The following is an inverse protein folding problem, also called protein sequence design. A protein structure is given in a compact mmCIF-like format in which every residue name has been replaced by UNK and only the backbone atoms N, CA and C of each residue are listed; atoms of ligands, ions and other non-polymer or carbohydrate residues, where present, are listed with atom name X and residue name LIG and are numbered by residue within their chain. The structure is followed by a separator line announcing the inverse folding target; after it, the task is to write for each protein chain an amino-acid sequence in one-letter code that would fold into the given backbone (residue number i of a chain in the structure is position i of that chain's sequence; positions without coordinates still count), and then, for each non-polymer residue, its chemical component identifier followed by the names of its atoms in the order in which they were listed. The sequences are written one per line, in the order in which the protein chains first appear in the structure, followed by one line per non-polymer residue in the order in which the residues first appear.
data_IF_617161770312
#
_entry.id   IF_617161770312
#
_cell.length_a   1.000
_cell.length_b   1.000
_cell.length_c   1.000
_cell.angle_alpha   90.00
_cell.angle_beta   90.00
_cell.angle_gamma   90.00
#
_symmetry.space_group_name_H-M   'P 1'
#
loop_
_entity.id
_entity.type
_entity.pdbx_description
1 polymer ?
#
# COMPACT_ATOMS: atom_id res chain seq x y z
N UNK A 1 -1.47 -11.31 5.00
CA UNK A 1 -1.64 -9.88 3.77
C UNK A 1 0.14 -9.33 3.89
N UNK A 2 0.84 -9.52 5.09
CA UNK A 2 2.04 -9.21 5.07
C UNK A 2 3.13 -10.13 4.19
N UNK A 3 2.52 -11.13 3.78
CA UNK A 3 3.54 -11.94 2.57
C UNK A 3 3.24 -11.49 1.15
N UNK A 4 2.41 -10.56 0.85
CA UNK A 4 1.84 -10.15 -0.28
C UNK A 4 2.37 -8.95 -0.87
N UNK A 5 2.67 -7.89 0.22
CA UNK A 5 2.80 -6.47 -0.33
C UNK A 5 4.56 -6.53 0.15
N UNK A 6 5.07 -7.24 0.62
CA UNK A 6 6.71 -7.56 0.31
C UNK A 6 7.41 -8.37 -0.97
N UNK A 7 6.59 -8.69 -2.05
CA UNK A 7 6.91 -9.82 -3.02
C UNK A 7 6.38 -7.91 -4.35
N UNK A 8 5.99 -7.15 -3.93
CA UNK A 8 5.31 -5.66 -4.88
C UNK A 8 6.52 -4.70 -5.15
N UNK A 9 6.60 -4.79 -6.57
CA UNK A 9 8.16 -4.11 -6.80
C UNK A 9 8.27 -2.98 -6.45
N UNK A 10 8.73 -1.79 -6.18
CA UNK A 10 9.34 -0.99 -5.33
C UNK A 10 8.47 -0.06 -5.59
N UNK A 11 8.55 0.73 -7.02
CA UNK A 11 7.72 1.60 -7.43
C UNK A 11 6.38 1.40 -7.63
N UNK A 12 5.61 0.10 -7.93
CA UNK A 12 4.36 -0.10 -7.65
C UNK A 12 3.40 -0.17 -6.45
N UNK A 13 4.34 -0.01 -5.27
CA UNK A 13 3.83 -0.13 -3.93
C UNK A 13 2.66 1.23 -3.65
N UNK A 14 3.45 2.33 -4.00
CA UNK A 14 2.47 3.87 -3.74
C UNK A 14 1.10 3.73 -4.39
N UNK A 15 1.07 3.19 -6.04
CA UNK A 15 0.18 2.86 -6.74
C UNK A 15 -0.89 1.31 -6.14
N UNK A 16 -0.51 0.56 -5.55
CA UNK A 16 -1.11 -0.61 -4.77
C UNK A 16 -1.69 -0.32 -3.67
N UNK A 17 -1.46 1.03 -2.77
CA UNK A 17 -2.01 1.34 -1.39
C UNK A 17 -3.27 2.41 -2.29
N UNK A 18 -2.71 3.16 -3.21
CA UNK A 18 -3.87 3.87 -3.71
C UNK A 18 -5.06 3.25 -4.39
N UNK A 19 -4.83 2.38 -4.94
CA UNK A 19 -5.76 1.16 -5.53
C UNK A 19 -6.68 0.96 -4.35
N UNK A 20 -6.26 0.47 -3.43
CA UNK A 20 -7.36 -0.35 -2.32
C UNK A 20 -7.96 1.06 -1.57
N UNK A 21 -6.97 2.24 -1.50
CA UNK A 21 -7.70 3.27 -0.38
C UNK A 21 -8.99 3.87 -1.72
N UNK A 22 -9.06 3.75 -3.05
CA UNK A 22 -9.30 3.79 -4.14
C UNK A 22 -11.08 2.79 -3.91
N UNK A 23 -10.72 1.38 -3.84
CA UNK A 23 -11.54 0.40 -3.59
C UNK A 23 -12.44 0.43 -1.99
N UNK A 24 -11.60 0.68 -1.35
CA UNK A 24 -12.59 1.32 0.03
C UNK A 24 -13.25 2.08 -0.15
N UNK A 25 -12.85 3.90 -0.73
CA UNK A 25 -13.85 4.38 -0.85
C UNK A 25 -14.71 4.45 -2.12
N UNK A 26 -15.04 3.21 -3.06
CA UNK A 26 -15.92 3.04 -3.75
C UNK A 26 -17.03 2.29 -3.33
N UNK A 27 -16.33 1.31 -2.34
CA UNK A 27 -17.75 -0.08 -1.82
C UNK A 27 -18.09 0.68 -0.67
N UNK A 28 -17.83 2.11 0.25
CA UNK A 28 -18.13 2.56 0.86
C UNK A 28 -19.05 3.95 0.25
N UNK A 29 -19.22 3.74 -0.69
CA UNK A 29 -20.37 4.64 -1.69
C UNK A 29 -21.77 3.95 -2.58
N UNK A 30 -21.55 2.43 -2.14
CA UNK A 30 -22.27 1.79 -2.53
C UNK A 30 -23.36 0.84 -1.74
N UNK A 31 -24.06 0.24 -2.06
CA UNK A 31 -24.97 -0.79 -0.63
C UNK A 31 -24.47 -2.28 -0.55
N UNK A 32 -24.09 -2.67 0.42
CA UNK A 32 -23.51 -4.17 0.78
C UNK A 32 -24.16 -5.34 -0.38
N UNK A 33 -25.24 -4.92 -0.65
CA UNK A 33 -26.14 -6.35 -1.50
C UNK A 33 -25.05 -5.89 -3.09
N UNK A 34 -24.38 -4.71 -3.39
CA UNK A 34 -23.96 -4.37 -4.56
C UNK A 34 -22.40 -5.21 -4.80
N UNK A 35 -21.80 -5.34 -4.05
CA UNK A 35 -20.82 -5.79 -3.99
C UNK A 35 -20.38 -7.21 -4.61
N UNK A 36 -20.77 -7.96 -4.76
CA UNK A 36 -20.58 -9.09 -6.01
C UNK A 36 -20.50 -8.68 -7.24
N UNK A 37 -21.14 -7.96 -7.79
CA UNK A 37 -21.29 -6.91 -8.63
C UNK A 37 -20.62 -6.29 -9.29
N UNK A 38 -19.82 -6.03 -8.91
CA UNK A 38 -18.27 -5.04 -8.82
C UNK A 38 -17.78 -6.45 -8.58
N UNK A 39 -16.34 -5.88 -10.11
CA UNK A 39 -14.65 -6.68 -10.12
C UNK A 39 -14.33 -5.49 -10.03
N UNK A 40 -12.86 -5.92 -8.89
CA UNK A 40 -11.74 -4.84 -8.82
C UNK A 40 -10.71 -5.57 -9.92
N UNK A 41 -9.74 -4.78 -10.59
CA UNK A 41 -9.10 -5.67 -11.24
C UNK A 41 -7.65 -4.24 -11.43
N UNK A 42 -6.72 -4.48 -10.65
CA UNK A 42 -5.28 -4.03 -11.72
C UNK A 42 -4.11 -4.93 -11.60
N UNK A 43 -3.13 -4.30 -12.18
CA UNK A 43 -2.01 -4.79 -12.86
C UNK A 43 -1.01 -4.38 -11.54
N UNK A 44 0.00 -4.80 -11.23
CA UNK A 44 1.26 -5.16 -10.48
C UNK A 44 2.47 -5.91 -10.74
N UNK A 45 3.45 -5.15 -10.43
CA UNK A 45 4.96 -5.95 -10.70
C UNK A 45 5.42 -7.25 -9.42
N UNK A 46 5.23 -8.52 -9.50
CA UNK A 46 5.14 -9.24 -8.61
C UNK A 46 6.18 -9.71 -8.76
N UNK A 47 7.05 -9.81 -7.61
CA UNK A 47 8.49 -10.85 -7.44
C UNK A 47 8.21 -12.55 -7.43
N UNK A 48 8.97 -13.55 -8.06
CA UNK A 48 8.78 -14.67 -8.13
C UNK A 48 9.80 -15.26 -7.03
N UNK A 49 9.52 -16.73 -7.10
CA UNK A 49 10.70 -17.08 -6.37
C UNK A 49 11.99 -17.38 -6.82
N UNK A 50 11.70 -16.95 -8.04
CA UNK A 50 13.38 -17.10 -9.26
C UNK A 50 14.33 -15.79 -8.94
N UNK A 51 13.51 -14.62 -7.96
CA UNK A 51 13.91 -13.75 -7.96
C UNK A 51 13.63 -12.49 -8.91
N UNK A 52 13.27 -12.55 -9.90
CA UNK A 52 12.51 -11.98 -10.94
C UNK A 52 11.01 -11.39 -10.93
N UNK A 53 10.52 -10.16 -11.37
CA UNK A 53 9.65 -9.36 -11.13
C UNK A 53 8.66 -10.02 -12.12
N UNK A 54 7.12 -10.25 -12.40
CA UNK A 54 6.77 -10.52 -13.17
C UNK A 54 5.16 -9.59 -13.23
N UNK A 55 4.49 -8.92 -14.17
CA UNK A 55 3.66 -8.11 -14.07
C UNK A 55 2.14 -9.29 -14.16
N UNK A 56 1.76 -9.05 -12.89
CA UNK A 56 0.42 -9.95 -12.76
C UNK A 56 -0.65 -9.01 -12.36
N UNK A 57 -1.62 -9.23 -13.50
CA UNK A 57 -3.38 -8.61 -13.31
C UNK A 57 -4.02 -9.75 -12.66
N UNK A 58 -4.49 -8.74 -11.14
CA UNK A 58 -5.07 -9.54 -9.90
C UNK A 58 -6.69 -8.95 -10.34
N UNK A 59 -7.28 -9.89 -10.40
CA UNK A 59 -9.05 -9.62 -10.69
C UNK A 59 -9.51 -10.08 -8.93
N UNK A 60 -10.48 -9.32 -8.49
CA UNK A 60 -11.35 -10.23 -7.14
C UNK A 60 -12.57 -9.60 -7.14
N UNK A 61 -13.96 -10.12 -6.76
CA UNK A 61 -14.79 -10.00 -6.10
C UNK A 61 -14.81 -9.77 -4.64
N UNK A 62 -16.10 -9.32 -4.47
CA UNK A 62 -16.25 -9.63 -2.49
C UNK A 62 -17.65 -10.61 -2.88
N UNK A 63 -17.43 -12.04 -2.07
CA UNK A 63 -17.94 -12.94 -2.55
C UNK A 63 -19.29 -13.16 -1.27
N UNK A 64 -18.52 -12.57 -0.06
CA UNK A 64 -19.61 -12.48 1.33
C UNK A 64 -19.33 -11.37 2.31
N UNK A 65 -19.98 -11.21 2.68
CA UNK A 65 -20.08 -9.95 4.23
C UNK A 65 -20.96 -10.40 4.92
N UNK A 66 -20.29 -11.01 6.25
CA UNK A 66 -21.17 -11.32 7.58
C UNK A 66 -21.59 -10.22 8.30
N UNK A 67 -22.16 -10.06 9.37
CA UNK A 67 -22.66 -9.23 10.19
C UNK A 67 -21.17 -8.98 11.34
N UNK A 68 -20.32 -9.46 11.22
CA UNK A 68 -19.00 -9.17 11.97
C UNK A 68 -17.73 -8.35 11.18
N UNK A 69 -18.20 -8.39 10.14
CA UNK A 69 -17.60 -7.18 9.06
C UNK A 69 -16.24 -7.92 8.44
N UNK A 70 -16.59 -9.17 8.37
CA UNK A 70 -15.49 -10.39 7.51
C UNK A 70 -15.90 -10.16 6.20
N UNK A 71 -15.44 -9.74 5.22
CA UNK A 71 -15.56 -9.88 3.94
C UNK A 71 -14.51 -10.88 2.99
N UNK A 72 -15.54 -11.54 2.70
CA UNK A 72 -14.33 -13.03 1.95
C UNK A 72 -14.79 -12.70 0.31
N UNK A 73 -13.36 -12.43 -0.29
CA UNK A 73 -12.65 -12.39 -1.86
C UNK A 73 -12.48 -13.60 -2.47
N UNK A 74 -12.72 -13.33 -3.56
CA UNK A 74 -11.97 -14.55 -4.55
C UNK A 74 -11.24 -13.72 -5.76
N UNK A 75 -10.32 -14.15 -5.76
CA UNK A 75 -8.91 -13.31 -6.40
C UNK A 75 -8.68 -14.42 -7.86
N UNK A 76 -8.36 -13.64 -8.74
CA UNK A 76 -7.54 -14.51 -9.96
C UNK A 76 -6.14 -13.49 -10.46
N UNK A 77 -5.13 -14.32 -10.38
CA UNK A 77 -3.88 -13.75 -10.24
C UNK A 77 -3.45 -14.21 -11.81
N UNK A 78 -3.10 -13.38 -12.76
CA UNK A 78 -2.67 -13.61 -14.15
C UNK A 78 -1.51 -13.40 -14.78
N UNK A 79 -0.91 -13.83 -15.04
CA UNK A 79 0.85 -13.28 -15.32
C UNK A 79 0.25 -12.71 -17.24
N UNK A 80 0.28 -11.48 -16.81
CA UNK A 80 0.40 -10.56 -18.01
C UNK A 80 1.71 -9.82 -18.87
N UNK A 81 2.43 -10.61 -18.40
CA UNK A 81 4.05 -9.87 -18.91
C UNK A 81 4.56 -9.96 -20.32
N UNK A 82 3.50 -10.69 -21.21
CA UNK A 82 3.37 -10.78 -22.46
C UNK A 82 2.16 -10.04 -23.16
N UNK A 83 1.84 -9.89 -22.77
CA UNK A 83 0.59 -8.94 -23.47
C UNK A 83 0.52 -7.09 -22.71
N UNK A 84 1.23 -6.50 -21.45
CA UNK A 84 1.58 -6.09 -21.25
C UNK A 84 3.29 -5.77 -20.35
N UNK A 85 4.16 -5.72 -21.45
CA UNK A 85 5.71 -5.62 -20.61
C UNK A 85 6.30 -4.45 -19.88
N UNK A 86 5.49 -3.07 -20.14
CA UNK A 86 5.87 -1.67 -20.20
C UNK A 86 4.76 -1.21 -19.37
N UNK A 87 4.60 0.31 -19.24
CA UNK A 87 3.97 1.31 -18.64
C UNK A 87 3.34 0.59 -16.75
N UNK A 88 2.64 1.89 -16.91
CA UNK A 88 2.34 1.96 -15.56
C UNK A 88 0.79 0.83 -15.01
N UNK A 89 0.74 0.68 -13.80
CA UNK A 89 -0.13 0.03 -13.50
C UNK A 89 -1.25 0.88 -13.63
N UNK A 90 -2.39 -0.03 -13.76
CA UNK A 90 -3.81 0.26 -14.25
C UNK A 90 -4.85 -0.56 -13.51
N UNK A 91 -5.87 0.57 -13.03
CA UNK A 91 -6.81 -0.15 -12.01
C UNK A 91 -8.55 0.42 -12.82
N UNK A 92 -9.00 -0.21 -12.83
CA UNK A 92 -10.74 -0.60 -12.81
C UNK A 92 -10.82 -1.02 -12.24
N UNK A 93 -13.01 -0.55 -11.96
CA UNK A 93 -14.01 -1.55 -11.40
C UNK A 93 -14.85 -1.81 -12.40
N UNK A 94 -15.14 -3.12 -12.82
CA UNK A 94 -15.77 -3.18 -13.58
C UNK A 94 -17.09 -3.87 -12.92
N UNK A 95 -18.45 -2.91 -12.93
CA UNK A 95 -19.62 -3.48 -13.32
C UNK A 95 -20.03 -4.57 -13.87
N UNK A 96 -20.73 -6.00 -13.35
CA UNK A 96 -21.49 -7.21 -14.21
C UNK A 96 -22.93 -6.91 -13.81
N UNK A 97 -23.89 -7.43 -14.64
CA UNK A 97 -25.02 -7.49 -14.78
C UNK A 97 -25.62 -5.74 -15.34
N UNK A 98 -25.28 -5.24 -15.91
CA UNK A 98 -25.46 -3.96 -16.22
C UNK A 98 -25.25 -2.58 -15.37
N UNK A 99 -24.30 -2.86 -14.13
CA UNK A 99 -23.72 -2.17 -13.72
C UNK A 99 -22.74 -1.06 -14.15
N UNK A 100 -22.43 0.03 -13.85
CA UNK A 100 -21.26 0.72 -14.12
C UNK A 100 -20.31 0.57 -14.23
N UNK A 101 -19.29 0.79 -15.39
CA UNK A 101 -18.11 0.20 -15.15
C UNK A 101 -16.97 1.59 -15.66
N UNK A 102 -16.01 1.54 -14.25
CA UNK A 102 -14.68 2.36 -14.15
C UNK A 102 -13.71 2.54 -14.54
N UNK A 103 -13.10 2.32 -15.64
CA UNK A 103 -11.87 2.33 -16.44
C UNK A 103 -11.17 2.81 -16.37
N UNK A 104 -9.29 2.52 -16.22
CA UNK A 104 -8.39 2.95 -16.19
C UNK A 104 -8.10 4.83 -15.15
N UNK A 105 -8.63 4.33 -14.10
CA UNK A 105 -9.36 4.96 -12.84
C UNK A 105 -7.76 5.92 -12.36
N UNK A 106 -7.43 6.68 -13.39
CA UNK A 106 -5.69 7.58 -12.35
C UNK A 106 -6.49 9.16 -11.92
N UNK A 107 -6.24 8.61 -10.45
CA UNK A 107 -6.08 9.95 -9.98
C UNK A 107 -4.55 10.34 -9.37
N UNK A 108 -4.30 11.63 -9.22
CA UNK A 108 -2.76 11.91 -8.62
C UNK A 108 -2.73 10.71 -7.21
N UNK A 109 -1.45 10.25 -6.91
CA UNK A 109 -0.90 9.22 -6.03
C UNK A 109 -0.55 11.07 -5.14
N UNK A 110 -1.80 10.56 -4.63
CA UNK A 110 -1.67 11.26 -2.87
C UNK A 110 -1.20 10.60 -1.74
N UNK A 111 -0.42 9.14 -1.69
CA UNK A 111 0.17 8.28 -1.08
C UNK A 111 1.45 9.17 -1.28
N UNK A 112 2.12 10.13 -0.16
CA UNK A 112 3.06 9.92 -0.10
C UNK A 112 4.03 8.64 0.66
N UNK A 113 4.35 8.15 -0.54
CA UNK A 113 4.93 6.33 -0.61
C UNK A 113 6.16 6.52 0.62
N UNK A 114 6.33 5.32 1.09
CA UNK A 114 7.70 4.94 1.97
C UNK A 114 8.98 5.82 1.27
N UNK A 115 8.73 6.01 -0.05
CA UNK A 115 10.15 6.40 -0.89
C UNK A 115 10.47 7.98 -0.26
N UNK A 116 9.57 8.56 0.26
CA UNK A 116 10.21 9.68 0.65
C UNK A 116 11.29 10.02 2.22
N UNK A 117 11.34 8.72 2.05
CA UNK A 117 12.14 8.11 3.65
C UNK A 117 13.54 7.21 2.47
N UNK A 118 14.62 7.36 3.08
CA UNK A 118 15.19 6.34 2.93
C UNK A 118 15.41 5.36 3.75
N UNK A 119 16.26 4.12 3.21
CA UNK A 119 15.91 2.74 3.64
C UNK A 119 16.16 3.20 4.92
N UNK A 120 17.49 3.70 5.51
CA UNK A 120 17.97 4.18 7.16
C UNK A 120 16.63 4.97 7.90
N UNK A 121 16.33 5.81 6.97
CA UNK A 121 14.94 6.02 8.00
C UNK A 121 13.61 5.65 8.00
N UNK A 122 13.61 4.94 7.20
CA UNK A 122 12.17 3.70 7.36
C UNK A 122 12.87 2.29 8.17
N UNK A 123 13.75 2.51 8.62
CA UNK A 123 14.53 1.38 9.69
C UNK A 123 14.00 2.06 10.51
N UNK A 124 14.79 3.49 11.38
CA UNK A 124 14.24 3.85 12.19
C UNK A 124 12.89 4.69 12.79
N UNK A 125 12.22 5.23 11.63
CA UNK A 125 10.63 5.15 12.08
C UNK A 125 10.23 4.11 12.75
N UNK A 126 10.26 2.89 11.89
CA UNK A 126 9.76 1.77 12.56
C UNK A 126 10.03 1.50 13.44
N UNK A 127 11.30 1.90 14.50
CA UNK A 127 11.51 1.74 15.71
C UNK A 127 11.12 2.70 16.82
N UNK A 128 10.66 3.99 16.14
CA UNK A 128 9.93 5.17 16.68
C UNK A 128 8.54 5.07 16.50
N UNK A 129 8.07 4.09 16.12
CA UNK A 129 6.54 3.69 15.82
C UNK A 129 6.39 2.43 16.73
N UNK A 130 7.33 2.06 16.95
CA UNK A 130 7.27 0.86 18.05
C UNK A 130 7.79 1.27 19.79
N UNK A 131 7.44 2.91 19.70
CA UNK A 131 7.99 3.68 20.89
C UNK A 131 9.48 3.34 21.40
N UNK A 132 10.38 2.80 20.70
CA UNK A 132 11.70 2.89 21.01
C UNK A 132 12.02 4.21 21.55
N UNK A 133 12.80 4.95 22.50
CA UNK A 133 13.53 6.03 22.73
C UNK A 133 15.13 5.92 21.99
N UNK A 134 15.59 7.13 21.70
CA UNK A 134 16.50 7.44 20.42
C UNK A 134 17.75 6.31 20.88
N UNK A 135 18.26 5.80 22.21
CA UNK A 135 19.36 5.01 22.94
C UNK A 135 18.61 3.57 22.45
N UNK A 136 17.76 3.25 22.87
CA UNK A 136 17.20 2.39 22.19
C UNK A 136 17.22 1.77 20.95
N UNK A 137 16.76 2.52 20.07
CA UNK A 137 16.99 2.65 18.35
C UNK A 137 18.76 2.71 18.42
N UNK A 138 19.57 3.00 18.96
CA UNK A 138 21.15 3.40 18.47
C UNK A 138 21.66 2.46 19.12
N UNK A 139 21.28 1.35 20.08
CA UNK A 139 21.61 0.13 20.47
C UNK A 139 21.09 -1.39 19.36
N UNK A 140 19.67 -1.15 19.19
CA UNK A 140 19.23 -2.15 18.43
C UNK A 140 20.32 -2.02 16.59
N UNK A 141 20.24 -1.11 16.71
CA UNK A 141 20.63 -0.06 14.85
C UNK A 141 22.18 -0.37 14.47
N UNK A 142 22.95 -0.01 15.85
CA UNK A 142 24.15 -0.10 15.96
C UNK A 142 25.08 1.41 15.44
N UNK A 143 24.00 2.32 15.79
CA UNK A 143 24.63 3.72 15.82
C UNK A 143 24.70 4.49 17.09
N UNK A 144 25.33 5.75 16.93
CA UNK A 144 24.80 6.85 17.83
C UNK A 144 23.93 7.04 18.00
N UNK A 145 23.74 8.17 19.40
CA UNK A 145 22.39 8.31 19.30
C UNK A 145 21.93 9.40 19.21
N UNK A 146 23.25 10.45 18.92
CA UNK A 146 23.59 11.56 18.11
C UNK A 146 23.24 11.39 16.65
N UNK A 147 23.82 10.51 16.27
CA UNK A 147 23.10 10.15 14.69
C UNK A 147 21.73 9.51 13.90
N UNK A 148 21.18 8.72 15.30
CA UNK A 148 19.16 8.47 15.34
C UNK A 148 18.47 10.07 15.48
N UNK A 149 19.39 10.42 16.49
CA UNK A 149 18.27 11.95 16.44
C UNK A 149 18.54 12.86 15.13
N UNK A 150 19.37 12.74 14.31
CA UNK A 150 20.11 13.52 13.17
C UNK A 150 18.86 12.89 12.43
N UNK A 151 18.61 11.81 12.07
CA UNK A 151 17.88 10.83 11.29
C UNK A 151 16.46 11.08 12.07
N UNK A 152 15.97 11.31 12.83
CA UNK A 152 14.85 12.01 13.37
C UNK A 152 14.17 13.06 13.36
N UNK A 153 15.23 13.95 13.38
CA UNK A 153 14.75 15.42 13.11
C UNK A 153 15.07 14.99 11.22
N UNK A 154 15.35 14.37 10.51
CA UNK A 154 15.22 14.66 9.05
C UNK A 154 13.98 13.61 8.50
N UNK A 155 13.47 12.49 9.11
CA UNK A 155 12.27 12.04 9.06
C UNK A 155 11.18 12.98 9.78
N UNK A 156 11.08 13.87 10.36
CA UNK A 156 9.81 15.20 11.46
C UNK A 156 10.09 16.20 10.17
N UNK A 157 11.25 16.54 9.35
CA UNK A 157 10.92 17.75 8.59
C UNK A 157 10.44 16.88 7.04
N UNK A 158 10.85 15.78 6.84
CA UNK A 158 10.40 15.32 5.64
C UNK A 158 8.78 14.84 5.77
N UNK A 159 8.40 14.06 6.57
CA UNK A 159 6.56 14.20 7.19
C UNK A 159 6.34 15.25 7.67
N UNK A 160 7.06 16.61 7.24
CA UNK A 160 6.35 18.09 7.72
C UNK A 160 5.61 17.72 9.20
N UNK A 161 6.39 16.99 10.48
CA UNK A 161 5.52 16.50 11.28
C UNK A 161 6.06 17.27 12.92
N UNK A 162 5.86 18.01 13.43
CA UNK A 162 6.38 18.29 15.24
C UNK A 162 6.90 18.18 15.71
N UNK A 163 6.32 16.83 15.88
CA UNK A 163 6.48 15.45 16.99
C UNK A 163 6.44 14.23 16.51
N UNK A 164 7.31 13.56 16.77
CA UNK A 164 6.93 12.26 17.25
C UNK A 164 5.51 11.46 17.58
N UNK A 165 4.95 12.01 18.42
CA UNK A 165 3.41 11.39 18.42
C UNK A 165 2.58 12.00 16.97
N UNK A 166 2.88 12.80 16.51
CA UNK A 166 2.29 13.64 14.79
C UNK A 166 2.74 12.66 14.21
N UNK A 167 4.22 12.30 13.85
CA UNK A 167 4.96 11.75 13.21
C UNK A 167 4.36 10.52 13.22
N UNK A 168 4.09 9.39 14.18
CA UNK A 168 3.34 8.35 13.99
C UNK A 168 1.71 8.18 13.85
N UNK A 169 1.07 9.46 14.40
CA UNK A 169 -0.38 9.36 13.74
C UNK A 169 -0.51 9.88 12.09
N UNK A 170 0.43 10.24 11.90
CA UNK A 170 0.70 10.69 10.70
C UNK A 170 1.20 9.57 9.66
N UNK A 171 2.08 8.73 9.96
CA UNK A 171 2.40 7.51 9.51
C UNK A 171 1.39 6.49 9.48
N UNK A 172 0.35 6.15 10.65
CA UNK A 172 -0.74 5.62 10.59
C UNK A 172 -2.14 6.01 9.21
N UNK A 173 -2.79 7.16 9.41
CA UNK A 173 -3.10 7.70 8.47
C UNK A 173 -2.54 7.95 6.84
N UNK A 174 -1.29 8.24 6.78
CA UNK A 174 -0.62 8.10 5.69
C UNK A 174 -0.29 6.91 4.86
N UNK A 175 -0.31 5.77 5.61
CA UNK A 175 0.14 4.15 5.19
C UNK A 175 1.50 3.90 5.35
N UNK A 176 2.12 4.97 5.89
CA UNK A 176 3.50 4.68 6.62
C UNK A 176 3.75 3.23 7.20
N UNK A 177 2.88 2.74 7.37
CA UNK A 177 3.03 1.33 8.57
C UNK A 177 2.06 0.34 8.03
#
# INVERSE_FOLDING_TARGET
MQLFTDNIHPDDRACFLHFEEKVISFYNSVSIEEYPYYKVQYDLRLKTTANKYKRILIQYILVDYNELNVCQSFHVHTDISHIKPTGEPCFSIIGIEGRPSYYDIREPILVKSFDMFTRREREILKEIIEGNTSRQIADKLFLSVFTVDTHKKNILKKAQAHSSVELISKSVREGWI
#
